data_IF_935556300316
#
_entry.id   IF_935556300316
#
_cell.length_a   1.000
_cell.length_b   1.000
_cell.length_c   1.000
_cell.angle_alpha   90.00
_cell.angle_beta   90.00
_cell.angle_gamma   90.00
#
_symmetry.space_group_name_H-M   'P 1'
#
loop_
_entity.id
_entity.type
_entity.pdbx_description
1 polymer ?
#
# COMPACT_ATOMS: atom_id res chain seq x y z
N UNK A 1 12.86 -19.38 63.73
CA UNK A 1 13.71 -18.45 63.82
C UNK A 1 14.69 -18.47 62.63
N UNK A 2 15.50 -17.92 62.62
CA UNK A 2 16.41 -17.16 60.83
C UNK A 2 15.61 -16.46 59.68
N UNK A 3 15.33 -15.59 59.65
CA UNK A 3 15.76 -14.42 58.24
C UNK A 3 16.66 -14.60 58.08
N UNK A 4 17.01 -15.47 56.45
CA UNK A 4 18.67 -14.99 55.79
C UNK A 4 17.61 -13.90 54.69
N UNK A 5 18.37 -12.59 54.94
CA UNK A 5 18.05 -11.42 53.69
C UNK A 5 19.15 -11.92 52.75
N UNK A 6 18.99 -12.28 51.49
CA UNK A 6 19.57 -12.46 49.96
C UNK A 6 19.56 -10.81 49.42
N UNK A 7 20.98 -9.95 49.71
CA UNK A 7 20.76 -8.68 49.15
C UNK A 7 21.37 -9.20 47.06
N UNK A 8 20.63 -9.25 46.43
CA UNK A 8 20.80 -9.12 45.23
C UNK A 8 21.18 -7.44 44.21
N UNK A 9 22.58 -7.36 44.08
CA UNK A 9 22.91 -6.20 43.94
C UNK A 9 22.31 -6.30 42.07
N UNK A 10 21.76 -4.95 41.73
CA UNK A 10 21.26 -4.87 40.49
C UNK A 10 22.42 -4.05 39.57
N UNK A 11 22.83 -5.01 38.70
CA UNK A 11 24.09 -4.35 38.26
C UNK A 11 23.50 -4.06 36.80
N UNK A 12 23.36 -2.57 36.60
CA UNK A 12 22.73 -1.77 35.74
C UNK A 12 23.71 -1.65 34.60
N UNK A 13 23.65 -2.55 33.74
CA UNK A 13 24.61 -2.48 32.61
C UNK A 13 23.41 -1.52 31.27
N UNK A 14 24.26 -0.16 31.61
CA UNK A 14 24.11 0.92 30.73
C UNK A 14 24.61 0.41 29.76
N UNK A 15 24.19 0.01 28.76
CA UNK A 15 24.19 -0.28 27.42
C UNK A 15 24.30 0.96 27.00
N UNK A 16 25.75 1.99 26.48
CA UNK A 16 25.74 2.74 25.82
C UNK A 16 25.56 2.00 24.47
N UNK A 17 24.51 2.54 23.68
CA UNK A 17 24.60 2.88 22.53
C UNK A 17 25.40 3.88 21.65
N UNK A 18 26.57 3.50 21.21
CA UNK A 18 27.54 4.31 20.63
C UNK A 18 26.14 4.63 19.25
N UNK A 19 25.34 5.32 19.50
CA UNK A 19 24.96 5.78 17.91
C UNK A 19 26.26 6.44 16.94
N UNK A 20 26.97 5.82 16.30
CA UNK A 20 27.49 6.32 15.13
C UNK A 20 26.58 6.61 14.48
N UNK A 21 26.84 8.13 14.43
CA UNK A 21 26.21 8.71 13.44
C UNK A 21 26.77 8.59 11.81
N UNK A 22 26.77 7.84 11.26
CA UNK A 22 27.35 7.36 9.90
C UNK A 22 26.02 7.72 9.29
N UNK A 23 26.42 8.59 8.31
CA UNK A 23 25.65 9.26 7.16
C UNK A 23 25.03 8.43 6.58
N UNK A 24 23.27 7.91 6.64
CA UNK A 24 23.20 6.64 5.55
C UNK A 24 23.14 7.29 4.17
N UNK A 25 23.46 6.13 3.75
CA UNK A 25 23.30 5.93 2.47
C UNK A 25 21.88 5.01 1.95
N UNK A 26 21.18 5.48 0.19
CA UNK A 26 19.96 5.06 0.04
C UNK A 26 19.70 3.61 0.55
N UNK A 27 20.61 2.76 0.24
CA UNK A 27 20.33 0.94 0.68
C UNK A 27 19.92 0.99 2.07
N UNK A 28 21.23 1.81 2.94
CA UNK A 28 20.53 1.67 4.28
C UNK A 28 19.03 2.30 4.61
N UNK A 29 18.66 3.40 4.30
CA UNK A 29 17.55 4.03 4.69
C UNK A 29 16.42 3.19 4.05
N UNK A 30 16.39 2.32 2.26
CA UNK A 30 15.76 1.43 2.29
C UNK A 30 15.60 0.56 3.39
N UNK A 31 16.82 -0.44 3.67
CA UNK A 31 16.74 -1.41 5.11
C UNK A 31 15.68 -1.09 6.07
N UNK A 32 16.09 -0.24 6.24
CA UNK A 32 14.95 0.75 7.36
C UNK A 32 13.45 0.74 7.32
N UNK A 33 13.44 1.16 5.86
CA UNK A 33 11.68 1.39 5.56
C UNK A 33 11.56 -0.02 5.25
N UNK A 34 11.68 -1.13 4.96
CA UNK A 34 11.29 -2.22 4.72
C UNK A 34 10.96 -2.74 6.11
N UNK A 35 10.89 -2.49 7.47
CA UNK A 35 11.25 -2.82 8.81
C UNK A 35 10.01 -1.38 9.31
N UNK A 36 10.02 -0.24 8.75
CA UNK A 36 9.40 0.39 9.58
C UNK A 36 8.07 1.29 8.86
N UNK A 37 8.11 1.79 7.50
CA UNK A 37 7.32 1.83 6.59
C UNK A 37 5.72 1.54 6.78
N UNK A 38 4.62 1.98 7.45
CA UNK A 38 3.60 1.88 7.91
C UNK A 38 2.70 1.58 6.52
N UNK A 39 3.48 1.69 5.23
CA UNK A 39 2.71 1.30 3.98
C UNK A 39 2.86 0.24 3.24
N UNK A 40 3.85 -0.41 3.75
CA UNK A 40 4.38 -1.63 3.30
C UNK A 40 3.76 -2.33 4.59
N UNK A 41 3.75 -2.33 5.46
CA UNK A 41 3.13 -3.34 6.87
C UNK A 41 1.62 -3.14 6.61
N UNK A 42 0.91 -2.11 6.26
CA UNK A 42 -0.70 -2.02 5.44
C UNK A 42 -0.42 -3.45 4.60
N UNK A 43 0.11 -3.15 3.32
CA UNK A 43 0.32 -3.98 1.99
C UNK A 43 0.42 -5.35 2.49
N UNK A 44 1.30 -5.33 4.07
CA UNK A 44 1.53 -7.10 4.40
C UNK A 44 0.38 -7.69 5.00
N UNK A 45 -0.25 -6.80 5.92
CA UNK A 45 -1.72 -7.07 6.62
C UNK A 45 -2.56 -7.32 5.62
N UNK A 46 -2.50 -6.90 4.20
CA UNK A 46 -3.86 -7.07 3.25
C UNK A 46 -3.45 -8.05 2.69
N UNK A 47 -2.09 -8.50 2.24
CA UNK A 47 -1.40 -10.25 1.95
C UNK A 47 -1.93 -10.76 2.29
N UNK A 48 -1.47 -10.81 4.05
CA UNK A 48 -1.78 -11.42 5.00
C UNK A 48 -3.35 -12.43 4.87
N UNK A 49 -4.55 -10.92 5.36
CA UNK A 49 -5.47 -11.47 5.09
C UNK A 49 -6.41 -11.90 3.72
N UNK A 50 -5.60 -11.59 2.62
CA UNK A 50 -6.23 -11.93 1.33
C UNK A 50 -5.59 -13.57 0.62
N UNK A 51 -4.71 -13.94 1.23
CA UNK A 51 -3.78 -15.27 1.53
C UNK A 51 -4.88 -16.14 1.77
N UNK A 52 -6.22 -15.47 2.75
CA UNK A 52 -6.57 -17.12 3.08
C UNK A 52 -8.01 -17.33 2.67
N UNK A 53 -7.96 -16.86 1.06
CA UNK A 53 -9.12 -16.91 0.08
C UNK A 53 -9.03 -18.37 -0.31
N UNK A 54 -7.44 -18.78 -0.20
CA UNK A 54 -7.08 -20.51 -0.83
C UNK A 54 -7.43 -20.86 0.49
N UNK A 55 -7.34 -20.90 1.50
CA UNK A 55 -8.39 -21.87 2.77
C UNK A 55 -9.72 -21.52 2.48
N UNK A 56 -10.21 -20.64 2.63
CA UNK A 56 -11.85 -20.71 2.36
C UNK A 56 -12.22 -21.34 1.16
N UNK A 57 -11.50 -21.45 0.24
CA UNK A 57 -11.60 -22.08 -0.78
C UNK A 57 -11.54 -23.92 -1.11
N UNK A 58 -10.98 -24.18 0.34
CA UNK A 58 -10.24 -26.08 0.48
C UNK A 58 -11.24 -25.81 1.40
N UNK A 59 -11.83 -25.13 2.49
CA UNK A 59 -13.09 -25.21 4.01
C UNK A 59 -14.23 -25.56 3.04
N UNK A 60 -15.01 -25.29 2.07
CA UNK A 60 -15.52 -25.79 1.25
C UNK A 60 -15.91 -26.99 0.64
N UNK A 61 -14.38 -27.65 0.53
CA UNK A 61 -14.55 -29.19 0.25
C UNK A 61 -14.30 -30.17 1.34
N UNK A 62 -14.03 -29.80 2.43
CA UNK A 62 -13.93 -30.57 3.74
C UNK A 62 -15.29 -30.54 4.31
N UNK A 63 -15.78 -31.57 5.61
CA UNK A 63 -16.17 -31.63 5.87
C UNK A 63 -16.75 -30.65 7.03
N UNK A 64 -17.84 -30.00 7.03
CA UNK A 64 -18.60 -29.12 8.31
C UNK A 64 -19.00 -30.27 9.64
N UNK A 65 -18.74 -29.72 10.74
CA UNK A 65 -19.33 -30.07 11.71
C UNK A 65 -19.84 -28.88 12.53
N UNK A 66 -21.28 -28.67 12.87
CA UNK A 66 -21.85 -27.97 14.13
C UNK A 66 -22.52 -28.50 14.69
N UNK A 67 -22.25 -28.06 16.05
CA UNK A 67 -22.82 -28.63 17.43
C UNK A 67 -24.34 -27.83 17.93
N UNK A 68 -25.18 -28.36 18.55
CA UNK A 68 -25.95 -27.12 18.72
C UNK A 68 -26.47 -27.69 19.97
N UNK A 69 -26.81 -26.87 21.02
CA UNK A 69 -27.97 -26.95 22.28
C UNK A 69 -28.59 -26.09 22.29
N UNK A 70 -30.31 -26.52 22.57
CA UNK A 70 -31.45 -25.94 22.70
C UNK A 70 -31.53 -26.32 23.88
N UNK A 71 -32.45 -25.33 24.66
CA UNK A 71 -33.46 -25.31 25.97
C UNK A 71 -34.68 -24.40 25.09
N UNK A 72 -35.88 -25.21 25.10
CA UNK A 72 -37.35 -24.68 25.46
C UNK A 72 -38.29 -24.85 26.71
N UNK A 73 -38.60 -23.51 26.51
CA UNK A 73 -40.02 -24.12 27.51
C UNK A 73 -41.37 -23.16 26.81
N UNK A 74 -42.20 -24.25 26.48
CA UNK A 74 -43.39 -23.76 25.90
C UNK A 74 -44.33 -24.08 27.13
N UNK A 75 -45.63 -23.42 26.93
CA UNK A 75 -46.65 -23.28 27.74
C UNK A 75 -47.64 -23.17 26.59
N UNK A 76 -48.36 -23.68 26.62
CA UNK A 76 -49.70 -23.73 25.63
C UNK A 76 -51.06 -24.10 26.18
N UNK A 77 -51.95 -23.56 25.61
CA UNK A 77 -53.42 -23.04 26.42
C UNK A 77 -54.13 -23.57 25.48
N UNK A 78 -55.27 -24.91 25.42
CA UNK A 78 -56.42 -24.73 24.40
C UNK A 78 -57.47 -24.32 24.34
N UNK A 79 -57.54 -22.92 23.62
CA UNK A 79 -58.55 -21.87 23.94
C UNK A 79 -59.94 -22.57 23.35
N UNK A 80 -59.82 -23.41 22.15
CA UNK A 80 -60.76 -24.14 21.72
C UNK A 80 -60.45 -25.18 20.51
N UNK A 81 -61.37 -26.30 20.82
CA UNK A 81 -61.02 -27.34 20.14
C UNK A 81 -62.01 -28.25 19.57
N UNK A 82 -62.18 -28.26 18.25
CA UNK A 82 -63.62 -29.50 18.17
C UNK A 82 -63.39 -30.82 18.24
N UNK A 83 -62.25 -31.42 18.89
CA UNK A 83 -62.63 -32.77 19.51
C UNK A 83 -61.10 -32.82 20.80
N UNK A 84 -61.76 -32.65 21.86
CA UNK A 84 -61.31 -32.59 23.24
C UNK A 84 -61.77 -33.55 24.01
N UNK A 85 -60.99 -34.66 24.28
CA UNK A 85 -61.12 -35.55 25.56
C UNK A 85 -61.02 -34.62 26.96
N UNK A 86 -61.66 -34.83 27.95
CA UNK A 86 -61.58 -33.62 29.04
C UNK A 86 -60.52 -33.50 29.48
N UNK A 87 -58.95 -34.79 29.29
CA UNK A 87 -57.85 -34.49 29.64
C UNK A 87 -57.11 -33.54 29.17
N UNK A 88 -57.70 -32.94 27.44
CA UNK A 88 -57.01 -31.70 27.12
C UNK A 88 -57.10 -30.67 27.38
N UNK A 89 -58.13 -30.17 28.04
CA UNK A 89 -58.44 -28.70 28.49
C UNK A 89 -57.60 -28.29 29.51
N UNK A 90 -56.84 -26.87 29.47
CA UNK A 90 -55.42 -26.70 30.42
C UNK A 90 -54.28 -25.81 29.89
N UNK A 91 -53.81 -25.08 30.56
CA UNK A 91 -52.12 -25.13 30.56
C UNK A 91 -51.51 -26.95 29.92
N UNK A 92 -50.68 -26.32 29.35
CA UNK A 92 -49.91 -27.59 29.47
C UNK A 92 -48.13 -27.06 29.26
N UNK A 93 -47.38 -26.94 30.13
CA UNK A 93 -46.24 -27.10 30.17
C UNK A 93 -45.06 -27.57 29.36
N UNK A 94 -43.97 -27.87 28.65
CA UNK A 94 -43.03 -28.78 28.09
C UNK A 94 -41.91 -27.64 28.22
N UNK A 95 -41.33 -28.54 28.87
CA UNK A 95 -39.77 -28.24 29.32
C UNK A 95 -38.80 -29.18 27.88
N UNK A 96 -37.86 -28.82 27.13
CA UNK A 96 -37.23 -29.13 26.02
C UNK A 96 -35.93 -29.16 26.36
N UNK A 97 -34.70 -29.97 25.80
CA UNK A 97 -33.67 -29.80 26.12
C UNK A 97 -33.36 -31.03 24.41
N UNK A 98 -32.56 -29.84 23.47
CA UNK A 98 -31.62 -30.99 22.39
C UNK A 98 -30.20 -30.77 21.58
N UNK A 99 -29.99 -31.95 22.11
CA UNK A 99 -28.39 -31.45 21.86
C UNK A 99 -28.15 -32.53 20.76
N UNK A 100 -27.85 -31.75 19.20
CA UNK A 100 -27.64 -32.10 18.14
C UNK A 100 -25.99 -31.87 17.69
N UNK A 101 -25.41 -32.77 16.69
CA UNK A 101 -24.23 -32.37 15.89
C UNK A 101 -24.44 -33.35 14.38
N UNK A 102 -24.29 -32.15 13.42
CA UNK A 102 -24.67 -32.36 12.10
C UNK A 102 -23.23 -32.31 11.62
N UNK A 103 -22.62 -33.53 10.98
CA UNK A 103 -21.78 -33.40 9.50
C UNK A 103 -22.20 -33.30 8.45
N UNK A 104 -21.95 -32.20 7.56
CA UNK A 104 -21.86 -32.37 6.20
C UNK A 104 -20.54 -32.15 5.45
N UNK A 105 -20.43 -33.48 4.58
CA UNK A 105 -19.10 -33.61 3.92
C UNK A 105 -19.77 -33.40 2.46
N UNK A 106 -18.94 -32.50 1.34
CA UNK A 106 -19.35 -32.85 0.34
C UNK A 106 -18.51 -33.96 -0.64
N UNK A 107 -19.47 -34.59 -1.62
CA UNK A 107 -18.88 -35.46 -2.00
C UNK A 107 -18.75 -35.51 -3.74
N UNK A 108 -19.58 -34.55 -4.12
CA UNK A 108 -19.41 -33.98 -5.63
C UNK A 108 -20.29 -33.11 -5.62
N UNK A 109 -19.42 -31.79 -5.58
CA UNK A 109 -19.66 -30.38 -5.65
C UNK A 109 -19.03 -29.53 -6.48
N UNK A 110 -18.76 -29.45 -8.01
CA UNK A 110 -18.51 -29.22 -8.86
C UNK A 110 -18.01 -27.52 -9.03
N UNK A 111 -19.23 -26.64 -8.44
CA UNK A 111 -19.47 -25.59 -7.85
C UNK A 111 -17.92 -25.05 -6.58
N UNK A 112 -17.56 -25.88 -5.41
CA UNK A 112 -17.08 -25.86 -4.53
C UNK A 112 -15.49 -25.98 -5.65
N UNK A 113 -15.75 -27.06 -5.94
CA UNK A 113 -13.89 -27.32 -6.72
C UNK A 113 -13.63 -26.18 -7.62
N UNK A 114 -14.92 -25.06 -8.22
CA UNK A 114 -14.00 -24.20 -9.39
C UNK A 114 -14.01 -23.00 -7.95
N UNK A 115 -14.76 -23.03 -6.78
CA UNK A 115 -14.52 -22.09 -5.74
C UNK A 115 -13.03 -21.58 -5.82
N UNK A 116 -12.57 -23.39 -5.07
CA UNK A 116 -10.98 -23.02 -4.73
C UNK A 116 -10.27 -23.08 -5.86
N UNK A 117 -10.79 -23.53 -7.16
CA UNK A 117 -9.71 -22.51 -8.23
C UNK A 117 -9.54 -21.08 -7.94
N UNK A 118 -10.71 -20.13 -7.69
CA UNK A 118 -11.29 -19.04 -7.64
C UNK A 118 -9.96 -18.31 -6.62
N UNK A 119 -10.56 -19.10 -5.29
CA UNK A 119 -9.45 -18.58 -3.92
C UNK A 119 -7.75 -19.05 -4.18
N UNK A 120 -7.75 -19.99 -5.25
CA UNK A 120 -5.91 -19.99 -5.59
C UNK A 120 -5.27 -18.43 -6.43
N UNK A 121 -6.44 -18.31 -7.38
CA UNK A 121 -6.26 -17.20 -8.15
C UNK A 121 -6.32 -15.83 -7.71
N UNK A 122 -6.99 -15.65 -6.37
CA UNK A 122 -7.30 -14.88 -5.31
C UNK A 122 -5.78 -14.83 -4.30
N UNK A 123 -5.51 -15.48 -3.89
CA UNK A 123 -4.50 -15.91 -3.45
C UNK A 123 -2.57 -15.60 -3.84
N UNK A 124 -3.02 -15.44 -5.18
CA UNK A 124 -1.88 -15.28 -6.06
C UNK A 124 -1.73 -13.55 -6.47
N UNK A 125 -3.38 -13.43 -6.68
CA UNK A 125 -3.56 -11.85 -6.88
C UNK A 125 -2.59 -10.51 -5.73
N UNK A 126 -3.66 -10.91 -4.89
CA UNK A 126 -2.67 -10.87 -3.33
C UNK A 126 -1.41 -10.93 -3.59
N UNK A 127 -0.72 -11.78 -3.62
CA UNK A 127 0.72 -11.76 -3.70
C UNK A 127 1.62 -11.06 -4.81
N UNK A 128 0.86 -11.05 -6.07
CA UNK A 128 1.61 -10.43 -6.71
C UNK A 128 1.16 -8.49 -6.89
N UNK A 129 0.21 -8.50 -5.58
CA UNK A 129 -0.02 -7.08 -5.88
C UNK A 129 0.72 -6.72 -4.14
N UNK A 130 0.91 -7.36 -3.57
CA UNK A 130 2.14 -7.23 -2.49
C UNK A 130 3.40 -7.11 -3.15
N UNK A 131 4.07 -7.84 -4.16
CA UNK A 131 5.49 -7.85 -4.78
C UNK A 131 5.29 -5.97 -5.23
N UNK A 132 4.41 -5.69 -5.94
CA UNK A 132 4.23 -4.49 -6.63
C UNK A 132 4.01 -3.25 -5.77
N UNK A 133 3.44 -3.61 -4.14
CA UNK A 133 3.93 -2.52 -3.09
C UNK A 133 5.26 -2.87 -2.86
N UNK A 134 6.02 -3.33 -2.56
CA UNK A 134 7.36 -3.82 -2.59
C UNK A 134 8.23 -2.76 -3.68
N UNK A 135 7.84 -3.39 -5.07
CA UNK A 135 8.78 -1.97 -5.31
C UNK A 135 8.43 -0.59 -5.45
N UNK A 136 6.94 -0.18 -5.31
CA UNK A 136 6.64 1.06 -5.20
C UNK A 136 7.36 1.40 -3.62
N UNK A 137 7.27 1.13 -2.98
CA UNK A 137 8.49 1.38 -1.14
C UNK A 137 9.57 1.77 -1.98
N UNK A 138 10.06 1.11 -2.67
CA UNK A 138 11.63 1.18 -3.28
C UNK A 138 11.52 2.45 -4.31
N UNK A 139 10.22 3.10 -5.03
CA UNK A 139 10.61 3.92 -5.59
C UNK A 139 10.22 5.45 -4.78
N UNK A 140 9.35 5.30 -3.73
CA UNK A 140 9.04 6.49 -3.09
C UNK A 140 10.24 6.40 -2.00
N UNK A 141 10.66 5.87 -1.01
CA UNK A 141 12.41 5.86 -0.47
C UNK A 141 13.33 6.93 -1.41
N UNK A 142 13.26 5.85 -2.86
CA UNK A 142 14.39 6.64 -3.73
C UNK A 142 14.19 7.63 -3.21
N UNK A 143 12.85 8.40 -4.44
CA UNK A 143 12.31 9.71 -4.26
C UNK A 143 12.40 10.25 -3.38
N UNK A 144 11.89 10.07 -2.33
CA UNK A 144 11.82 11.18 -0.86
C UNK A 144 13.71 11.54 -0.43
N UNK A 145 14.08 10.45 -0.61
CA UNK A 145 15.46 10.44 -0.72
C UNK A 145 16.20 11.32 -0.93
N UNK A 146 16.53 11.33 -2.40
CA UNK A 146 16.63 12.58 -3.30
C UNK A 146 16.15 13.55 -3.53
N UNK A 147 14.91 13.97 -3.04
CA UNK A 147 14.32 14.93 -2.51
C UNK A 147 14.64 15.85 -1.77
N UNK A 148 15.31 14.95 -0.65
CA UNK A 148 15.95 15.60 0.41
C UNK A 148 17.42 16.23 0.46
N UNK A 149 18.15 15.27 -0.30
CA UNK A 149 19.19 15.53 -0.96
C UNK A 149 19.65 16.83 -1.96
N UNK A 150 18.78 16.82 -2.81
CA UNK A 150 18.03 18.14 -3.50
C UNK A 150 18.16 19.54 -2.82
N UNK A 151 17.23 19.11 -1.97
CA UNK A 151 16.61 20.58 -0.83
C UNK A 151 17.89 20.95 -0.30
N UNK A 152 18.50 20.27 0.26
CA UNK A 152 20.36 20.29 0.94
C UNK A 152 21.11 21.14 0.13
N UNK A 153 21.28 20.55 -1.47
CA UNK A 153 21.89 21.24 -2.14
C UNK A 153 21.49 22.62 -2.74
N UNK A 154 20.50 22.78 -2.93
CA UNK A 154 19.56 23.74 -3.14
C UNK A 154 19.74 25.14 -2.16
N UNK A 155 19.47 24.47 -1.05
CA UNK A 155 20.26 25.13 -0.17
C UNK A 155 21.26 25.72 0.52
N UNK A 156 22.16 24.96 -0.22
CA UNK A 156 23.90 25.67 0.23
C UNK A 156 23.90 26.18 -0.72
N UNK A 157 23.26 26.38 -2.21
CA UNK A 157 23.43 27.11 -3.60
C UNK A 157 22.63 28.46 -3.10
N UNK A 158 21.59 28.87 -2.30
CA UNK A 158 21.04 29.67 -1.78
C UNK A 158 21.58 30.36 -0.93
N UNK A 159 22.53 29.59 0.39
CA UNK A 159 23.24 30.81 1.17
C UNK A 159 24.58 30.99 0.32
N UNK A 160 24.90 30.34 -0.85
CA UNK A 160 26.65 30.95 -1.77
C UNK A 160 25.86 32.37 -2.46
N UNK A 161 24.68 32.34 -2.77
CA UNK A 161 24.15 33.69 -3.52
C UNK A 161 23.84 34.38 -2.76
N UNK A 162 22.91 33.98 -1.61
CA UNK A 162 23.03 35.38 -0.51
C UNK A 162 24.57 35.66 -0.09
N UNK A 163 25.53 34.81 0.41
CA UNK A 163 26.81 35.56 0.80
C UNK A 163 27.27 35.91 -0.17
N UNK A 164 27.12 35.58 -1.60
CA UNK A 164 27.99 36.51 -2.79
C UNK A 164 27.04 38.07 -3.01
N UNK A 165 25.82 37.94 -3.17
CA UNK A 165 24.74 39.22 -3.00
C UNK A 165 25.27 40.60 -1.75
N UNK A 166 25.52 39.76 -0.74
CA UNK A 166 25.46 40.51 0.31
C UNK A 166 27.06 40.98 0.34
N UNK A 167 27.89 40.35 0.17
CA UNK A 167 29.42 41.07 -0.27
C UNK A 167 29.43 42.71 -0.88
N UNK A 168 28.06 42.37 -2.12
CA UNK A 168 27.84 43.45 -3.54
C UNK A 168 27.39 44.09 -2.86
N UNK A 169 26.74 44.41 -2.10
CA UNK A 169 25.56 45.28 -1.18
C UNK A 169 26.65 45.89 0.03
N UNK A 170 27.51 45.22 0.57
CA UNK A 170 27.87 46.03 1.62
C UNK A 170 29.22 46.99 0.83
N UNK A 171 30.12 46.49 -0.57
CA UNK A 171 30.58 47.27 -1.65
C UNK A 171 29.78 48.46 -1.17
N UNK A 172 28.94 48.14 -2.53
CA UNK A 172 27.85 49.31 -2.68
C UNK A 172 27.83 50.46 -2.05
N UNK A 173 27.07 49.97 -0.46
CA UNK A 173 26.49 50.94 0.90
C UNK A 173 28.02 51.58 1.23
N UNK A 174 29.53 51.45 1.13
CA UNK A 174 30.96 51.90 1.59
C UNK A 174 31.03 52.91 0.26
N UNK A 175 30.89 52.29 -0.80
CA UNK A 175 31.33 53.23 -1.93
C UNK A 175 30.30 54.69 -2.41
N UNK A 176 29.10 54.27 -1.51
CA UNK A 176 27.67 55.54 -1.69
C UNK A 176 28.17 56.16 -0.29
N UNK A 177 28.74 55.67 0.83
CA UNK A 177 28.78 56.40 2.08
C UNK A 177 30.48 57.33 1.99
N UNK A 178 31.14 57.06 0.69
CA UNK A 178 32.21 57.41 0.64
C UNK A 178 32.27 58.99 -0.83
N UNK A 179 31.02 58.51 -0.92
CA UNK A 179 30.41 59.76 -2.06
C UNK A 179 30.69 59.12 -3.45
N UNK A 180 31.32 58.29 -3.83
CA UNK A 180 31.19 57.43 -5.09
C UNK A 180 30.68 56.81 -5.55
N UNK A 181 29.73 56.70 -5.51
CA UNK A 181 28.67 55.79 -5.90
C UNK A 181 27.14 56.42 -5.54
N UNK A 182 26.17 56.00 -6.79
CA UNK A 182 25.02 56.36 -6.22
C UNK A 182 23.84 56.00 -5.24
N UNK A 183 23.25 56.93 -4.39
CA UNK A 183 21.89 55.72 -3.82
C UNK A 183 21.31 55.01 -4.24
N UNK A 184 21.30 55.17 -5.70
CA UNK A 184 20.36 54.30 -6.94
C UNK A 184 21.19 53.09 -6.53
N UNK A 185 22.57 52.62 -6.96
CA UNK A 185 22.88 51.34 -6.87
C UNK A 185 23.16 50.64 -5.47
N UNK A 186 23.41 51.46 -4.17
CA UNK A 186 23.24 50.80 -3.05
C UNK A 186 21.56 50.35 -2.88
N UNK A 187 20.69 51.24 -3.61
CA UNK A 187 19.27 50.24 -3.16
C UNK A 187 18.35 49.50 -4.35
N UNK A 188 19.38 49.46 -5.17
CA UNK A 188 19.45 47.97 -6.17
C UNK A 188 20.24 46.49 -5.68
N UNK A 189 21.35 47.11 -5.26
CA UNK A 189 21.74 45.79 -4.55
C UNK A 189 21.16 45.64 -3.16
N UNK A 190 20.62 46.43 -2.38
CA UNK A 190 19.77 46.27 -1.17
C UNK A 190 18.55 45.25 -1.17
N UNK A 191 17.98 45.73 -2.57
CA UNK A 191 16.74 44.52 -3.18
C UNK A 191 17.23 43.37 -3.44
N UNK A 192 18.37 43.72 -4.16
CA UNK A 192 18.44 41.91 -4.58
C UNK A 192 18.92 41.25 -3.27
N UNK A 193 19.80 42.18 -2.43
CA UNK A 193 20.42 41.14 -1.22
C UNK A 193 18.75 40.59 -0.64
N UNK A 194 17.73 41.49 -0.33
CA UNK A 194 16.42 41.13 0.58
C UNK A 194 16.04 40.01 -0.51
N UNK A 195 16.13 40.05 -1.58
CA UNK A 195 15.34 39.23 -2.57
C UNK A 195 16.15 37.79 -1.99
N UNK A 196 17.44 37.48 -2.32
CA UNK A 196 18.21 36.44 -1.93
C UNK A 196 18.36 35.78 -0.51
N UNK A 197 17.71 36.32 0.61
CA UNK A 197 17.47 35.68 1.86
C UNK A 197 16.30 35.45 2.09
N UNK A 198 15.09 36.17 1.10
CA UNK A 198 13.81 35.08 0.62
C UNK A 198 13.80 34.15 0.72
N UNK A 199 14.75 33.79 -0.89
CA UNK A 199 15.42 32.56 -1.24
C UNK A 199 16.09 31.61 -0.56
N UNK A 200 16.59 31.99 0.83
CA UNK A 200 17.55 31.09 1.65
C UNK A 200 16.50 30.70 2.97
N UNK A 201 15.44 32.13 3.19
CA UNK A 201 14.13 30.91 4.10
C UNK A 201 13.14 30.14 3.21
N UNK A 202 13.09 30.21 2.03
CA UNK A 202 12.45 29.10 1.15
C UNK A 202 13.31 28.17 0.93
N UNK A 203 14.24 27.71 1.19
CA UNK A 203 14.93 26.93 1.11
C UNK A 203 15.11 25.97 2.00
N UNK A 204 15.51 26.72 3.51
CA UNK A 204 15.50 26.11 4.70
C UNK A 204 14.04 25.53 4.95
N UNK A 205 12.85 25.99 4.33
CA UNK A 205 11.58 25.24 4.44
C UNK A 205 11.08 24.34 3.73
N UNK A 206 11.83 24.08 2.47
CA UNK A 206 11.90 23.30 1.99
C UNK A 206 12.75 21.89 1.91
N UNK A 207 14.06 22.11 2.93
CA UNK A 207 14.53 21.14 3.31
C UNK A 207 14.24 20.46 4.65
N UNK A 208 13.08 20.78 5.33
CA UNK A 208 12.75 20.55 6.72
C UNK A 208 10.95 19.72 6.10
N UNK A 209 10.88 20.09 4.72
CA UNK A 209 9.49 19.56 4.23
C UNK A 209 9.72 18.00 3.93
N UNK A 210 10.89 18.40 3.45
CA UNK A 210 11.65 17.14 2.70
C UNK A 210 12.06 16.12 3.46
N UNK A 211 12.67 16.64 4.94
CA UNK A 211 12.94 16.00 5.86
C UNK A 211 11.53 15.18 6.33
N UNK A 212 10.57 16.11 6.95
CA UNK A 212 9.70 15.06 7.25
C UNK A 212 8.75 14.29 6.67
N UNK A 213 8.89 14.48 5.12
CA UNK A 213 8.68 13.70 4.28
C UNK A 213 9.51 11.84 4.28
N UNK A 214 10.97 12.21 4.52
CA UNK A 214 11.49 10.74 4.65
C UNK A 214 10.81 10.29 6.26
N UNK A 215 10.74 11.22 7.38
CA UNK A 215 10.71 10.65 8.75
C UNK A 215 9.04 9.80 8.61
N UNK A 216 8.52 10.73 7.77
CA UNK A 216 7.33 9.89 7.68
C UNK A 216 7.33 8.24 7.09
N UNK A 217 8.22 8.09 6.30
CA UNK A 217 8.70 6.26 6.05
C UNK A 217 9.58 5.88 7.12
N UNK A 218 10.58 6.10 7.79
CA UNK A 218 11.72 5.75 8.43
C UNK A 218 11.32 5.94 9.91
N UNK A 219 10.41 6.77 10.05
CA UNK A 219 9.96 6.99 12.15
C UNK A 219 10.92 7.96 12.68
N UNK A 220 12.19 8.26 12.24
CA UNK A 220 13.47 8.58 12.43
C UNK A 220 14.06 10.32 11.16
N UNK A 221 14.73 11.04 11.71
CA UNK A 221 15.83 11.78 11.33
C UNK A 221 17.00 11.31 10.81
N UNK A 222 16.95 11.16 9.62
CA UNK A 222 18.56 10.46 9.78
C UNK A 222 19.09 11.38 9.25
N UNK A 223 21.20 11.79 9.42
CA UNK A 223 21.97 12.08 8.86
C UNK A 223 22.15 11.37 7.38
N UNK A 224 21.77 12.23 6.34
CA UNK A 224 22.09 11.80 4.73
C UNK A 224 23.66 11.60 4.42
N UNK A 225 24.11 10.82 3.85
CA UNK A 225 25.15 10.70 3.29
C UNK A 225 25.00 11.53 1.78
N UNK A 226 26.13 12.52 1.59
CA UNK A 226 25.55 13.19 0.33
C UNK A 226 26.21 12.59 -0.54
N UNK A 227 25.39 12.63 -1.66
CA UNK A 227 25.42 11.75 -3.05
C UNK A 227 26.76 12.17 -3.70
N UNK A 228 27.46 11.01 -4.27
CA UNK A 228 29.12 11.19 -5.14
C UNK A 228 28.44 11.87 -6.57
N UNK A 229 29.73 13.13 -6.42
CA UNK A 229 29.73 14.07 -7.94
C UNK A 229 29.68 13.14 -8.53
N UNK A 230 30.67 12.25 -9.05
CA UNK A 230 30.77 11.43 -10.09
C UNK A 230 29.75 10.23 -10.33
N UNK A 231 28.78 10.28 -9.90
CA UNK A 231 27.27 9.24 -10.28
C UNK A 231 27.09 9.32 -11.84
N UNK A 232 27.49 8.01 -12.33
CA UNK A 232 27.40 7.79 -13.63
C UNK A 232 26.39 8.52 -14.70
N UNK A 233 26.14 9.50 -15.19
CA UNK A 233 24.97 9.42 -16.49
C UNK A 233 25.58 8.92 -17.36
N UNK A 234 24.53 8.51 -17.76
CA UNK A 234 24.69 6.95 -19.28
C UNK A 234 22.99 6.92 -19.96
N UNK A 235 22.97 6.60 -20.89
CA UNK A 235 21.83 6.20 -21.74
C UNK A 235 21.67 4.41 -20.81
N UNK A 236 20.16 4.68 -20.85
CA UNK A 236 19.92 3.19 -20.00
C UNK A 236 20.36 2.11 -20.66
N UNK A 237 20.79 0.88 -19.97
CA UNK A 237 20.84 -0.35 -20.43
C UNK A 237 19.81 -1.56 -20.08
N UNK A 238 19.02 -2.23 -21.20
CA UNK A 238 19.02 -2.14 -22.33
C UNK A 238 19.00 -0.59 -22.96
N UNK A 239 19.67 -0.76 -24.34
CA UNK A 239 19.34 0.57 -25.15
C UNK A 239 18.18 0.58 -25.95
N UNK A 240 17.50 -0.45 -26.07
CA UNK A 240 16.18 -0.40 -27.19
C UNK A 240 15.02 -0.54 -26.13
N UNK A 241 14.34 0.51 -26.30
CA UNK A 241 13.02 0.62 -26.13
C UNK A 241 11.81 -1.15 -25.81
N UNK A 242 11.97 -1.25 -26.90
CA UNK A 242 11.16 -2.45 -27.25
C UNK A 242 11.56 -3.85 -26.39
N UNK A 243 13.12 -3.87 -26.19
CA UNK A 243 13.46 -4.65 -24.83
C UNK A 243 13.12 -4.58 -23.73
N UNK A 244 12.83 -3.15 -23.17
CA UNK A 244 12.10 -3.17 -21.66
C UNK A 244 11.02 -3.20 -22.12
N UNK A 245 10.15 -3.24 -23.02
CA UNK A 245 8.54 -3.74 -23.08
C UNK A 245 8.39 -4.88 -23.18
N UNK A 246 9.43 -5.96 -23.66
CA UNK A 246 9.38 -7.21 -23.23
C UNK A 246 9.18 -7.64 -22.06
N UNK A 247 10.45 -7.27 -21.39
CA UNK A 247 10.99 -7.19 -19.95
C UNK A 247 9.50 -6.96 -19.21
N UNK A 248 8.98 -5.74 -19.54
CA UNK A 248 7.79 -5.50 -18.76
C UNK A 248 6.49 -6.27 -18.78
N UNK A 249 6.46 -6.82 -20.16
CA UNK A 249 5.51 -8.08 -20.24
C UNK A 249 5.23 -8.96 -19.27
N UNK A 250 6.61 -9.65 -19.28
CA UNK A 250 6.83 -10.70 -18.44
C UNK A 250 6.73 -10.32 -17.21
N UNK A 251 7.57 -9.53 -15.74
CA UNK A 251 7.96 -9.13 -15.16
C UNK A 251 6.69 -7.99 -14.35
N UNK A 252 5.64 -7.69 -14.99
CA UNK A 252 5.04 -6.49 -14.57
C UNK A 252 4.07 -7.36 -13.64
N UNK A 253 4.29 -6.61 -12.13
CA UNK A 253 3.57 -7.58 -11.29
C UNK A 253 1.66 -7.23 -11.19
N UNK A 254 1.40 -5.57 -11.34
CA UNK A 254 -0.10 -5.74 -11.86
C UNK A 254 -0.64 -6.00 -13.64
N UNK A 255 0.19 -6.24 -14.00
CA UNK A 255 -0.29 -6.93 -15.45
C UNK A 255 -0.49 -8.75 -14.49
N UNK A 256 0.38 -9.64 -14.22
CA UNK A 256 0.00 -10.67 -13.19
C UNK A 256 -0.91 -10.76 -13.01
N UNK A 257 -1.01 -9.08 -11.77
CA UNK A 257 -2.75 -9.55 -11.12
C UNK A 257 -3.59 -9.53 -11.86
N UNK A 258 -3.79 -8.82 -13.07
CA UNK A 258 -4.82 -8.45 -13.91
C UNK A 258 -5.10 -10.03 -15.02
N UNK A 259 -3.76 -10.52 -15.34
CA UNK A 259 -3.89 -12.13 -15.80
C UNK A 259 -5.12 -13.15 -15.09
N UNK A 260 -4.16 -13.24 -13.47
CA UNK A 260 -4.92 -14.06 -12.27
C UNK A 260 -6.08 -13.29 -12.02
N UNK A 261 -6.43 -12.29 -12.45
CA UNK A 261 -8.00 -11.69 -12.20
C UNK A 261 -8.90 -11.98 -13.20
N UNK A 262 -8.55 -12.08 -14.18
CA UNK A 262 -9.28 -13.09 -15.76
C UNK A 262 -9.44 -14.21 -15.31
N UNK A 263 -8.04 -15.27 -14.38
CA UNK A 263 -8.43 -16.88 -13.97
C UNK A 263 -9.24 -16.98 -12.64
N UNK A 264 -9.51 -16.10 -12.04
CA UNK A 264 -10.42 -15.99 -10.90
C UNK A 264 -11.73 -15.90 -11.27
N UNK A 265 -12.00 -14.97 -12.23
CA UNK A 265 -13.70 -14.65 -12.93
C UNK A 265 -14.03 -15.72 -13.35
N UNK A 266 -12.95 -16.13 -14.77
CA UNK A 266 -13.08 -17.86 -15.51
C UNK A 266 -13.93 -18.65 -14.06
N UNK A 267 -12.95 -18.80 -12.95
CA UNK A 267 -13.34 -19.56 -12.46
C UNK A 267 -14.34 -20.14 -11.65
N UNK A 268 -15.43 -18.48 -11.40
CA UNK A 268 -16.47 -17.98 -10.51
C UNK A 268 -17.49 -18.06 -11.78
N UNK A 269 -16.74 -17.96 -13.00
CA UNK A 269 -18.40 -18.08 -14.20
C UNK A 269 -18.51 -19.99 -14.30
N UNK A 270 -17.20 -20.64 -14.09
CA UNK A 270 -17.31 -21.95 -13.98
C UNK A 270 -18.20 -22.51 -12.50
N UNK A 271 -17.90 -21.96 -11.78
CA UNK A 271 -18.71 -22.26 -10.79
C UNK A 271 -20.17 -21.75 -10.37
N UNK A 272 -20.26 -20.68 -10.75
CA UNK A 272 -21.84 -20.30 -11.48
C UNK A 272 -22.35 -20.95 -12.44
N UNK A 273 -21.77 -21.75 -13.69
CA UNK A 273 -22.30 -22.76 -14.70
C UNK A 273 -22.61 -24.09 -13.72
N UNK A 274 -22.02 -24.62 -13.05
CA UNK A 274 -22.19 -25.56 -12.47
C UNK A 274 -23.45 -25.85 -11.97
N UNK A 275 -23.83 -24.66 -11.09
CA UNK A 275 -24.78 -24.64 -10.24
C UNK A 275 -25.80 -25.31 -10.76
N UNK A 276 -25.76 -25.73 -12.39
CA UNK A 276 -27.11 -26.50 -13.36
C UNK A 276 -26.72 -27.84 -13.01
N UNK A 277 -25.77 -28.30 -12.26
CA UNK A 277 -25.37 -29.84 -12.16
C UNK A 277 -25.95 -30.23 -11.00
N UNK A 278 -25.88 -31.39 -11.06
CA UNK A 278 -26.57 -32.26 -9.50
C UNK A 278 -25.08 -32.23 -8.46
N UNK A 279 -25.55 -32.12 -7.49
CA UNK A 279 -24.86 -32.05 -6.09
C UNK A 279 -24.98 -33.23 -5.16
N UNK A 280 -23.97 -33.75 -4.37
CA UNK A 280 -23.83 -35.14 -3.68
C UNK A 280 -22.72 -34.55 -2.45
N UNK A 281 -24.24 -34.77 -1.09
CA UNK A 281 -23.52 -34.41 0.33
C UNK A 281 -23.71 -35.73 0.79
N UNK A 282 -22.49 -36.19 1.72
CA UNK A 282 -22.92 -36.86 2.84
C UNK A 282 -23.32 -36.43 4.15
N UNK A 283 -24.44 -36.84 4.67
CA UNK A 283 -24.73 -36.15 5.70
C UNK A 283 -25.06 -36.83 7.31
N UNK A 284 -24.24 -36.53 8.03
CA UNK A 284 -24.33 -37.28 9.24
C UNK A 284 -25.65 -36.68 10.33
N UNK A 285 -25.99 -36.94 11.00
CA UNK A 285 -26.72 -35.86 12.25
C UNK A 285 -26.90 -37.35 13.28
N UNK A 286 -26.58 -36.68 14.32
CA UNK A 286 -26.63 -37.04 15.76
C UNK A 286 -27.87 -36.12 16.87
N UNK A 287 -29.02 -36.80 17.02
CA UNK A 287 -29.20 -35.68 18.02
C UNK A 287 -29.98 -36.41 19.62
N UNK A 288 -29.70 -35.82 20.56
CA UNK A 288 -30.73 -36.17 21.49
C UNK A 288 -31.44 -35.38 21.83
N UNK A 289 -32.49 -35.29 21.76
CA UNK A 289 -33.76 -34.88 22.93
C UNK A 289 -34.30 -35.57 24.35
N UNK A 290 -34.30 -34.46 24.94
CA UNK A 290 -35.52 -34.55 26.14
C UNK A 290 -36.67 -33.70 26.40
N UNK A 291 -37.04 -34.44 26.72
CA UNK A 291 -38.99 -33.62 26.56
C UNK A 291 -39.07 -34.18 28.10
N UNK A 292 -39.61 -32.85 28.92
CA UNK A 292 -40.46 -33.14 29.81
C UNK A 292 -41.81 -32.68 30.33
N UNK A 293 -42.65 -33.00 29.84
CA UNK A 293 -44.06 -32.61 29.72
C UNK A 293 -45.21 -32.97 31.04
N UNK A 294 -45.60 -31.90 31.23
CA UNK A 294 -46.53 -31.65 32.58
C UNK A 294 -47.65 -32.23 32.34
N UNK A 295 -48.03 -33.73 31.75
CA UNK A 295 -49.77 -33.31 31.80
C UNK A 295 -50.59 -33.29 32.64
N UNK A 296 -51.58 -32.85 32.52
CA UNK A 296 -52.73 -32.52 33.16
C UNK A 296 -53.22 -33.72 34.04
N UNK A 297 -53.94 -33.86 35.56
CA UNK A 297 -55.06 -34.41 36.40
C UNK A 297 -55.33 -35.58 35.31
N UNK A 298 -55.05 -36.51 36.37
CA UNK A 298 -55.80 -37.80 36.29
C UNK A 298 -56.30 -37.33 37.92
N UNK A 299 -57.02 -38.44 38.43
CA UNK A 299 -57.78 -38.91 39.51
C UNK A 299 -56.72 -38.97 40.86
N UNK A 300 -55.31 -38.97 40.28
CA UNK A 300 -54.06 -39.58 41.08
C UNK A 300 -53.41 -38.24 41.33
N UNK A 301 -53.11 -36.95 40.76
CA UNK A 301 -52.41 -35.87 40.76
C UNK A 301 -52.04 -35.43 39.29
N UNK A 302 -50.91 -35.06 39.01
CA UNK A 302 -49.56 -34.35 37.54
C UNK A 302 -48.90 -35.56 37.58
N UNK A 303 -48.64 -36.08 36.35
CA UNK A 303 -47.85 -36.93 36.08
C UNK A 303 -46.86 -35.92 35.21
N UNK A 304 -45.70 -36.66 35.68
CA UNK A 304 -44.43 -36.05 34.77
C UNK A 304 -44.12 -37.08 33.73
N UNK A 305 -44.17 -37.29 32.84
CA UNK A 305 -43.51 -38.09 31.78
C UNK A 305 -42.22 -37.41 30.94
N UNK A 306 -41.07 -38.02 31.09
CA UNK A 306 -39.81 -37.80 30.66
C UNK A 306 -39.48 -38.88 29.81
N UNK A 307 -39.25 -38.41 28.10
CA UNK A 307 -38.72 -38.97 26.78
C UNK A 307 -37.30 -38.59 26.72
N UNK A 308 -36.31 -39.37 26.78
CA UNK A 308 -35.66 -38.94 25.98
C UNK A 308 -35.24 -40.22 24.86
N UNK A 309 -35.05 -39.41 23.74
CA UNK A 309 -35.02 -40.03 22.18
C UNK A 309 -33.48 -39.47 22.11
N UNK A 310 -32.29 -40.45 21.16
CA UNK A 310 -31.56 -40.42 20.89
C UNK A 310 -31.54 -40.77 19.13
N UNK A 311 -31.27 -39.73 18.23
CA UNK A 311 -31.35 -40.95 17.25
C UNK A 311 -30.08 -40.39 16.31
N UNK A 312 -29.63 -41.44 15.35
CA UNK A 312 -28.62 -41.17 14.59
C UNK A 312 -28.98 -41.55 13.09
N UNK A 313 -28.82 -40.49 12.28
CA UNK A 313 -28.87 -41.09 10.90
C UNK A 313 -27.65 -40.46 10.08
N UNK A 314 -27.31 -40.92 8.70
CA UNK A 314 -26.72 -41.26 7.93
C UNK A 314 -26.77 -40.93 6.24
N UNK A 315 -27.00 -40.03 5.42
CA UNK A 315 -27.69 -40.31 4.83
C UNK A 315 -26.67 -39.39 3.22
N UNK A 316 -26.74 -40.54 2.00
CA UNK A 316 -26.52 -39.78 1.17
C UNK A 316 -27.29 -38.73 -0.01
N UNK A 317 -26.72 -37.11 0.42
CA UNK A 317 -28.02 -36.66 -0.31
C UNK A 317 -27.56 -36.06 -1.60
N UNK A 318 -28.79 -36.42 -2.82
CA UNK A 318 -28.17 -36.01 -4.16
C UNK A 318 -29.29 -35.24 -4.30
N UNK A 319 -29.27 -33.85 -4.49
CA UNK A 319 -30.13 -32.65 -4.86
C UNK A 319 -29.06 -32.19 -6.19
N UNK A 320 -30.69 -31.88 -7.84
CA UNK A 320 -30.67 -31.27 -8.83
C UNK A 320 -31.57 -30.26 -8.92
N UNK A 321 -31.26 -29.01 -9.24
CA UNK A 321 -32.05 -27.99 -9.46
C UNK A 321 -32.56 -28.34 -10.55
N UNK A 322 -33.82 -28.84 -11.21
CA UNK A 322 -33.89 -28.72 -12.39
C UNK A 322 -34.76 -27.54 -12.92
N UNK A 323 -35.45 -26.66 -12.14
CA UNK A 323 -35.88 -25.48 -12.19
C UNK A 323 -36.27 -24.39 -10.98
N UNK A 324 -35.40 -22.74 -11.24
CA UNK A 324 -34.89 -22.08 -9.65
C UNK A 324 -35.35 -20.58 -10.26
N UNK A 325 -36.72 -20.57 -10.93
CA UNK A 325 -37.37 -19.26 -11.55
C UNK A 325 -36.07 -18.61 -12.19
N UNK A 326 -35.30 -19.18 -13.20
CA UNK A 326 -34.13 -18.28 -13.74
C UNK A 326 -33.04 -17.78 -13.10
N UNK A 327 -33.39 -17.89 -11.75
CA UNK A 327 -31.84 -17.52 -10.94
C UNK A 327 -30.54 -17.85 -11.28
N UNK A 328 -30.50 -19.28 -11.33
CA UNK A 328 -29.42 -19.87 -11.85
C UNK A 328 -29.00 -19.31 -13.52
N UNK A 329 -29.43 -19.19 -13.59
CA UNK A 329 -29.04 -18.73 -15.50
C UNK A 329 -28.99 -17.39 -15.46
N UNK A 330 -29.60 -16.60 -14.68
CA UNK A 330 -29.36 -15.17 -14.94
C UNK A 330 -28.13 -14.78 -13.48
N UNK A 331 -27.21 -15.77 -12.64
CA UNK A 331 -25.93 -15.67 -11.96
C UNK A 331 -24.94 -15.80 -13.42
N UNK A 332 -25.17 -17.06 -14.11
CA UNK A 332 -24.39 -17.77 -15.26
C UNK A 332 -24.16 -16.44 -15.90
N UNK A 333 -25.35 -15.77 -16.56
CA UNK A 333 -24.93 -14.24 -17.57
C UNK A 333 -23.91 -13.18 -16.82
N UNK A 334 -24.65 -12.84 -15.93
CA UNK A 334 -23.66 -12.33 -14.91
C UNK A 334 -22.27 -12.24 -15.20
N UNK A 335 -22.21 -13.22 -14.48
CA UNK A 335 -20.57 -13.88 -14.12
C UNK A 335 -19.45 -14.34 -15.16
N UNK A 336 -20.73 -14.51 -16.68
CA UNK A 336 -19.72 -14.32 -17.65
C UNK A 336 -19.59 -13.05 -18.34
N UNK A 337 -20.44 -12.39 -18.15
CA UNK A 337 -20.56 -11.11 -18.34
C UNK A 337 -19.14 -10.55 -17.64
N UNK A 338 -19.25 -10.60 -16.19
CA UNK A 338 -17.97 -10.18 -15.54
C UNK A 338 -16.87 -10.48 -15.54
N UNK A 339 -16.90 -11.93 -16.41
CA UNK A 339 -15.56 -12.81 -17.00
C UNK A 339 -14.95 -11.58 -18.09
N UNK A 340 -16.11 -11.69 -19.00
CA UNK A 340 -15.63 -10.74 -20.55
C UNK A 340 -15.05 -8.89 -19.81
N UNK A 341 -15.68 -8.30 -18.71
CA UNK A 341 -14.91 -7.06 -17.94
C UNK A 341 -13.77 -7.37 -17.26
N UNK A 342 -13.09 -8.89 -17.35
CA UNK A 342 -12.01 -8.96 -16.58
C UNK A 342 -10.99 -9.03 -17.80
N UNK A 343 -11.24 -9.82 -18.81
CA UNK A 343 -10.61 -9.91 -19.89
C UNK A 343 -10.19 -8.44 -21.19
N UNK A 344 -10.91 -7.39 -20.53
CA UNK A 344 -10.71 -6.43 -21.32
C UNK A 344 -10.23 -5.42 -20.08
N UNK A 345 -10.32 -5.93 -18.52
CA UNK A 345 -9.24 -4.71 -17.98
C UNK A 345 -7.83 -5.40 -18.02
N UNK A 346 -7.64 -6.79 -18.37
CA UNK A 346 -6.53 -7.39 -18.58
C UNK A 346 -5.51 -7.10 -19.77
N UNK A 347 -6.34 -6.43 -20.96
CA UNK A 347 -6.36 -6.06 -21.95
C UNK A 347 -5.39 -4.19 -21.60
N UNK A 348 -6.25 -3.94 -20.81
CA UNK A 348 -6.18 -2.50 -20.39
C UNK A 348 -4.89 -1.84 -19.89
N UNK A 349 -4.52 -2.97 -19.05
CA UNK A 349 -3.30 -3.15 -18.02
C UNK A 349 -2.27 -3.51 -18.97
N UNK A 350 -2.52 -4.59 -20.29
CA UNK A 350 -1.12 -4.36 -21.17
C UNK A 350 -0.67 -3.43 -21.91
N UNK A 351 -1.83 -2.84 -22.41
CA UNK A 351 -1.97 -1.48 -23.39
C UNK A 351 -0.90 -0.38 -22.26
N UNK A 352 -1.48 -0.26 -20.93
CA UNK A 352 -0.75 0.89 -20.17
C UNK A 352 0.23 0.31 -19.68
N UNK A 353 0.85 -0.80 -19.91
CA UNK A 353 2.01 -1.26 -19.01
C UNK A 353 3.14 -0.71 -20.19
N UNK A 354 2.59 -1.17 -21.77
CA UNK A 354 3.86 -0.60 -22.71
C UNK A 354 3.62 0.79 -22.94
N UNK A 355 2.62 1.78 -22.81
CA UNK A 355 2.59 2.84 -22.95
C UNK A 355 3.28 3.61 -21.77
N UNK A 356 3.79 2.95 -20.29
CA UNK A 356 4.26 3.42 -19.22
C UNK A 356 5.25 3.24 -19.25
N UNK A 357 6.38 2.60 -19.70
CA UNK A 357 7.55 2.01 -20.21
C UNK A 357 7.68 2.91 -21.38
N UNK A 358 7.22 2.94 -22.35
CA UNK A 358 7.84 3.54 -23.46
C UNK A 358 7.94 5.16 -23.14
N UNK A 359 6.94 6.06 -21.90
CA UNK A 359 7.11 7.03 -21.56
C UNK A 359 8.03 7.18 -20.44
N UNK A 360 8.64 5.95 -19.72
CA UNK A 360 9.23 5.98 -18.91
C UNK A 360 10.71 6.16 -19.38
N UNK A 361 11.13 5.51 -20.99
CA UNK A 361 12.17 5.26 -21.60
C UNK A 361 12.32 6.98 -22.29
N UNK A 362 11.49 7.74 -22.60
CA UNK A 362 11.57 8.49 -23.50
C UNK A 362 12.04 10.04 -22.25
N UNK A 363 11.27 9.34 -20.70
CA UNK A 363 11.39 10.39 -20.13
C UNK A 363 13.22 9.87 -19.60
N UNK A 364 13.68 9.16 -19.24
CA UNK A 364 14.99 8.71 -18.80
C UNK A 364 16.06 9.67 -20.11
N UNK A 365 15.66 9.32 -21.65
CA UNK A 365 16.49 10.04 -22.39
C UNK A 365 16.37 11.51 -22.66
N UNK A 366 15.15 11.76 -22.57
CA UNK A 366 14.94 13.35 -22.29
C UNK A 366 16.28 14.25 -20.99
N UNK A 367 15.78 13.92 -19.58
CA UNK A 367 16.32 13.65 -18.66
C UNK A 367 17.85 13.98 -18.97
N UNK A 368 18.62 12.80 -19.82
CA UNK A 368 20.14 12.29 -19.87
C UNK A 368 20.48 14.04 -20.58
N UNK A 369 19.60 14.15 -21.86
CA UNK A 369 19.55 15.34 -22.55
C UNK A 369 19.55 16.67 -22.19
N UNK A 370 18.80 16.60 -21.38
CA UNK A 370 18.38 17.73 -20.30
C UNK A 370 19.78 18.11 -18.91
N UNK A 371 20.56 17.45 -18.76
CA UNK A 371 21.79 17.13 -17.33
C UNK A 371 22.74 17.92 -18.84
N UNK A 372 22.93 17.27 -19.93
CA UNK A 372 24.10 17.66 -20.39
C UNK A 372 23.89 19.07 -21.23
N UNK A 373 22.74 19.36 -21.96
CA UNK A 373 22.72 20.85 -21.84
C UNK A 373 22.32 21.81 -20.89
N UNK A 374 21.77 21.74 -19.10
CA UNK A 374 22.41 22.43 -18.31
C UNK A 374 23.27 22.50 -17.40
N UNK A 375 24.17 21.69 -18.06
CA UNK A 375 26.21 21.64 -17.78
C UNK A 375 26.60 22.65 -18.40
N UNK A 376 26.29 22.44 -19.86
CA UNK A 376 26.93 23.46 -20.96
C UNK A 376 26.18 24.93 -20.42
N UNK A 377 24.88 25.65 -19.97
CA UNK A 377 24.52 26.93 -19.72
C UNK A 377 24.96 26.71 -18.17
N UNK A 378 25.42 25.74 -17.40
CA UNK A 378 26.41 26.40 -16.03
C UNK A 378 27.37 27.27 -16.80
N UNK A 379 27.91 26.78 -17.27
CA UNK A 379 29.76 26.42 -18.11
C UNK A 379 29.21 28.31 -18.64
N UNK A 380 28.49 28.30 -19.40
CA UNK A 380 28.42 29.34 -20.20
C UNK A 380 27.83 30.66 -19.28
N UNK A 381 27.08 30.20 -18.22
CA UNK A 381 26.31 30.98 -17.38
C UNK A 381 27.86 31.38 -16.13
N UNK A 382 29.15 30.62 -15.77
CA UNK A 382 29.71 31.08 -15.15
C UNK A 382 31.18 32.30 -15.89
N UNK A 383 31.10 31.88 -17.43
CA UNK A 383 32.31 32.41 -18.31
C UNK A 383 31.39 34.10 -17.95
N UNK A 384 30.64 33.95 -18.35
CA UNK A 384 29.17 35.44 -18.57
C UNK A 384 29.07 36.28 -16.88
N UNK A 385 29.61 35.26 -16.20
CA UNK A 385 29.94 36.06 -14.72
C UNK A 385 31.10 36.75 -14.55
N UNK A 386 31.74 36.22 -14.94
CA UNK A 386 33.14 36.42 -15.12
C UNK A 386 33.54 37.82 -15.76
N UNK A 387 33.04 37.44 -17.01
CA UNK A 387 33.25 38.82 -18.28
C UNK A 387 32.69 39.90 -17.44
N UNK A 388 31.56 39.81 -16.84
CA UNK A 388 30.74 41.12 -16.48
C UNK A 388 31.47 41.14 -14.92
N UNK A 389 31.82 40.73 -14.28
CA UNK A 389 32.49 41.33 -13.16
C UNK A 389 34.29 42.17 -13.28
N UNK A 390 34.29 41.51 -14.15
CA UNK A 390 35.87 41.90 -14.92
C UNK A 390 35.46 43.51 -15.46
N UNK A 391 34.23 43.84 -16.14
CA UNK A 391 33.46 44.70 -16.78
C UNK A 391 32.95 45.64 -15.88
N UNK A 392 32.46 45.53 -14.75
CA UNK A 392 32.19 45.88 -13.42
C UNK A 392 33.35 46.68 -12.87
N UNK A 393 34.27 45.88 -12.43
CA UNK A 393 35.61 46.01 -12.15
C UNK A 393 36.74 47.43 -12.55
N UNK A 394 36.31 47.09 -14.22
CA UNK A 394 36.88 48.57 -15.09
C UNK A 394 35.55 49.56 -15.49
N UNK A 395 34.55 49.40 -14.67
CA UNK A 395 33.67 50.53 -14.72
C UNK A 395 33.08 50.47 -16.19
N UNK A 396 33.13 49.19 -16.90
CA UNK A 396 32.32 49.73 -18.05
C UNK A 396 30.68 48.33 -17.93
N UNK A 397 30.68 47.99 -16.65
CA UNK A 397 29.24 47.38 -16.40
C UNK A 397 28.85 48.38 -15.06
N UNK A 398 27.56 48.24 -15.35
CA UNK A 398 26.51 48.56 -13.91
C UNK A 398 26.61 48.17 -12.99
N UNK A 399 26.25 47.87 -11.38
CA UNK A 399 25.93 46.59 -10.46
C UNK A 399 24.94 45.89 -10.82
N UNK A 400 23.96 46.12 -11.23
CA UNK A 400 22.63 45.82 -11.85
C UNK A 400 23.08 44.48 -12.95
N UNK A 401 24.01 44.60 -13.68
CA UNK A 401 24.21 43.83 -14.57
C UNK A 401 25.22 42.29 -14.09
N UNK A 402 25.82 42.57 -12.68
CA UNK A 402 26.40 42.25 -12.07
C UNK A 402 25.93 40.93 -11.34
N UNK A 403 24.43 42.25 -10.87
CA UNK A 403 23.64 41.30 -9.87
C UNK A 403 22.81 40.37 -10.41
N UNK A 404 22.68 40.86 -11.65
CA UNK A 404 22.07 39.58 -12.68
C UNK A 404 22.73 38.74 -13.35
N UNK A 405 24.06 38.97 -13.52
CA UNK A 405 24.79 37.48 -14.21
C UNK A 405 25.18 36.85 -12.41
N UNK A 406 25.48 36.93 -11.59
CA UNK A 406 25.22 36.24 -10.34
C UNK A 406 24.11 35.29 -10.22
N UNK A 407 22.86 36.41 -9.77
CA UNK A 407 21.58 35.56 -10.10
C UNK A 407 21.19 34.50 -10.90
N UNK A 408 21.97 34.33 -12.37
CA UNK A 408 21.89 33.61 -13.67
C UNK A 408 22.68 32.53 -13.00
N UNK A 409 24.08 32.49 -12.61
CA UNK A 409 24.80 31.55 -12.67
C UNK A 409 24.19 30.67 -11.33
N UNK A 410 24.02 31.67 -10.15
CA UNK A 410 23.70 30.80 -9.22
C UNK A 410 22.20 29.87 -9.33
N UNK A 411 21.27 30.51 -10.42
CA UNK A 411 20.38 29.91 -11.01
C UNK A 411 20.64 28.55 -12.07
N UNK A 412 21.66 28.44 -12.77
CA UNK A 412 21.98 27.49 -13.87
C UNK A 412 22.81 26.49 -12.43
N UNK A 413 23.10 26.64 -11.20
CA UNK A 413 24.13 25.64 -10.75
C UNK A 413 22.82 24.88 -9.86
N UNK A 414 21.16 25.48 -9.72
CA UNK A 414 20.24 25.06 -8.96
C UNK A 414 19.40 23.95 -10.27
N UNK A 415 19.79 24.23 -11.74
CA UNK A 415 18.85 23.97 -12.23
C UNK A 415 19.45 22.71 -12.62
N UNK A 416 21.17 22.48 -12.83
CA UNK A 416 21.61 21.36 -13.02
C UNK A 416 21.43 20.42 -11.95
N UNK A 417 21.45 20.92 -10.94
CA UNK A 417 21.23 19.96 -9.41
C UNK A 417 19.88 19.36 -9.79
N UNK A 418 18.98 19.70 -10.11
CA UNK A 418 17.22 19.21 -10.36
C UNK A 418 17.76 18.09 -11.24
N UNK A 419 18.33 19.05 -12.48
CA UNK A 419 18.39 17.74 -13.67
C UNK A 419 18.82 16.73 -13.22
N UNK A 420 19.98 16.83 -12.71
CA UNK A 420 20.43 15.33 -12.08
C UNK A 420 20.10 14.22 -11.37
N UNK A 421 19.40 14.68 -10.31
CA UNK A 421 18.80 13.99 -9.62
C UNK A 421 17.03 13.36 -10.23
N UNK A 422 16.10 14.96 -11.21
CA UNK A 422 15.06 14.31 -11.99
C UNK A 422 16.02 12.94 -13.11
N UNK A 423 17.61 12.93 -13.47
CA UNK A 423 17.67 11.71 -14.47
C UNK A 423 17.74 10.41 -13.75
N UNK A 424 18.09 10.58 -12.18
CA UNK A 424 18.02 9.55 -11.25
C UNK A 424 17.27 8.91 -11.11
N UNK A 425 16.10 9.68 -10.28
CA UNK A 425 15.03 9.34 -10.21
C UNK A 425 14.46 8.39 -11.40
N UNK A 426 14.00 9.47 -12.74
CA UNK A 426 13.73 8.71 -13.98
C UNK A 426 14.46 6.98 -14.09
N UNK A 427 15.62 7.29 -13.87
CA UNK A 427 16.26 5.94 -14.43
C UNK A 427 15.74 4.65 -13.32
N UNK A 428 15.75 5.02 -11.74
CA UNK A 428 14.71 4.38 -11.03
C UNK A 428 13.58 3.73 -11.42
N UNK A 429 12.58 4.91 -11.86
CA UNK A 429 11.53 4.98 -12.53
C UNK A 429 10.94 3.58 -13.13
N UNK A 430 12.14 3.47 -14.63
CA UNK A 430 12.22 2.75 -15.67
C UNK A 430 12.31 1.27 -15.24
#
# INVERSE_FOLDING_TARGET
MKFIKFFLPIFLLIFSFNVFSSSLNLAEVYEIALKEDPELKIAQATYKANKEAKAKGIAGLLPTITTRATTNWNESEVIKGASVTYDQVGSQGNNSHSYSADLIQPIFRLDRWFQFGQGRAMTNIAKAQFSHAQQETILRVTETYFNLLEAKKDLEVAKSEEAAIKKQRDRSKRLFEEGVSSVTEFQEAQAYYDLSKVSTIAGEGRLEFSREALIAIIGEAPELADLNQDFPVGPPNPKSQEEWVGLALSNNFLLQAARLSTRAAKRNAQSKLSNHLPNVDLVGNITRNTSRSISSFDANGFSFDESEIENTRYSLQFSWPLMAGGLISSERREAYALLEKAKQEETLAERSTIRDVKSRFSSVLTNLANVEARKQALKSSELALKATRFGYESNTRNIVDLLNAEKSFFSAQRDLNSARYDFILSEFAL
#
